data_IF_021720199814
#
_entry.id   IF_021720199814
#
_cell.length_a   1.000
_cell.length_b   1.000
_cell.length_c   1.000
_cell.angle_alpha   90.00
_cell.angle_beta   90.00
_cell.angle_gamma   90.00
#
_symmetry.space_group_name_H-M   'P 1'
#
loop_
_entity.id
_entity.type
_entity.pdbx_description
1 polymer ?
#
# COMPACT_ATOMS: atom_id res chain seq x y z
N UNK A 1 -8.66 -11.44 6.55
CA UNK A 1 -8.50 -11.05 5.38
C UNK A 1 -7.13 -11.45 5.03
N UNK A 2 -6.18 -12.54 5.15
CA UNK A 2 -5.14 -12.79 4.34
C UNK A 2 -5.08 -14.00 3.62
N UNK A 3 -5.73 -14.98 3.88
CA UNK A 3 -6.10 -16.17 2.58
C UNK A 3 -6.64 -15.91 1.74
N UNK A 4 -7.41 -15.01 1.56
CA UNK A 4 -8.71 -14.70 0.33
C UNK A 4 -7.68 -13.97 -0.43
N UNK A 5 -6.68 -12.88 -0.07
CA UNK A 5 -5.93 -11.89 -1.19
C UNK A 5 -4.69 -12.93 -1.83
N UNK A 6 -4.15 -13.80 -0.47
CA UNK A 6 -3.27 -14.85 -1.07
C UNK A 6 -3.28 -15.88 -1.91
N UNK A 7 -4.97 -16.24 -2.23
CA UNK A 7 -5.53 -17.50 -3.09
C UNK A 7 -5.45 -16.50 -3.92
N UNK A 8 -6.33 -14.66 -4.17
CA UNK A 8 -6.41 -14.11 -5.52
C UNK A 8 -4.82 -13.87 -6.50
N UNK A 9 -4.02 -13.89 -5.13
CA UNK A 9 -2.51 -13.57 -6.25
C UNK A 9 -1.71 -14.76 -6.65
N UNK A 10 -2.16 -16.00 -6.05
CA UNK A 10 -1.90 -17.60 -6.71
C UNK A 10 -2.40 -17.74 -7.74
N UNK A 11 -3.83 -17.50 -8.09
CA UNK A 11 -4.68 -17.34 -9.07
C UNK A 11 -4.67 -16.28 -10.41
N UNK A 12 -4.68 -15.15 -10.02
CA UNK A 12 -4.75 -14.23 -11.13
C UNK A 12 -3.18 -13.35 -11.40
N UNK A 13 -2.33 -13.96 -10.03
CA UNK A 13 -1.23 -12.58 -10.46
C UNK A 13 -1.59 -11.24 -10.26
N UNK A 14 -2.69 -11.21 -9.32
CA UNK A 14 -3.19 -9.53 -9.27
C UNK A 14 -3.95 -9.89 -7.53
N UNK A 15 -3.73 -9.07 -6.95
CA UNK A 15 -4.90 -8.77 -5.79
C UNK A 15 -5.57 -7.12 -6.11
N UNK A 16 -6.90 -7.65 -6.26
CA UNK A 16 -7.63 -6.25 -6.27
C UNK A 16 -8.31 -6.11 -4.88
N UNK A 17 -7.86 -4.95 -4.41
CA UNK A 17 -8.63 -4.34 -3.55
C UNK A 17 -10.04 -3.91 -3.97
N UNK A 18 -10.81 -3.94 -3.19
CA UNK A 18 -12.10 -3.47 -3.49
C UNK A 18 -12.60 -2.02 -2.95
N UNK A 19 -13.23 -1.37 -4.23
CA UNK A 19 -12.98 -0.10 -4.65
C UNK A 19 -13.99 0.23 -2.82
N UNK A 20 -14.52 -0.03 -2.19
CA UNK A 20 -15.06 0.20 -1.13
C UNK A 20 -14.04 0.23 0.18
N UNK A 21 -13.23 -0.26 -0.21
CA UNK A 21 -12.24 -0.84 0.85
C UNK A 21 -11.31 0.32 0.55
N UNK A 22 -10.87 1.07 -0.95
CA UNK A 22 -10.01 2.05 -0.97
C UNK A 22 -10.90 3.32 -0.69
N UNK A 23 -12.01 3.17 -0.84
CA UNK A 23 -12.93 4.86 -0.35
C UNK A 23 -13.10 5.00 1.28
N UNK A 24 -12.88 4.05 1.71
CA UNK A 24 -12.71 3.69 3.52
C UNK A 24 -11.28 4.30 3.83
N UNK A 25 -10.13 3.72 3.09
CA UNK A 25 -9.00 4.19 3.52
C UNK A 25 -8.39 5.34 3.28
N UNK A 26 -9.12 6.34 2.09
CA UNK A 26 -8.92 7.30 1.85
C UNK A 26 -9.56 8.44 2.78
N UNK A 27 -11.00 8.15 2.85
CA UNK A 27 -11.61 9.08 3.53
C UNK A 27 -10.64 8.97 5.31
N UNK A 28 -10.41 7.85 5.52
CA UNK A 28 -9.95 7.75 6.91
C UNK A 28 -8.35 8.45 7.07
N UNK A 29 -7.68 8.60 5.63
CA UNK A 29 -6.46 9.76 5.45
C UNK A 29 -6.52 10.51 5.50
N UNK A 30 -7.71 11.32 5.02
CA UNK A 30 -7.84 12.65 4.88
C UNK A 30 -8.00 13.19 6.29
N UNK A 31 -9.27 12.10 6.84
CA UNK A 31 -9.40 12.42 8.76
C UNK A 31 -8.49 12.54 9.04
N UNK A 32 -7.30 11.80 9.22
CA UNK A 32 -6.28 11.81 10.26
C UNK A 32 -4.98 12.67 9.49
N UNK A 33 -5.24 13.40 8.55
CA UNK A 33 -4.36 14.48 8.14
C UNK A 33 -3.22 13.81 7.27
N UNK A 34 -3.04 12.96 6.82
CA UNK A 34 -1.78 12.35 5.98
C UNK A 34 -1.83 12.93 4.78
N UNK A 35 -0.29 13.25 4.71
CA UNK A 35 -0.19 14.23 3.61
C UNK A 35 0.99 13.18 2.61
N UNK A 36 1.13 13.70 1.42
CA UNK A 36 1.98 13.11 0.33
C UNK A 36 3.49 11.94 0.86
N UNK A 37 4.07 13.19 1.91
CA UNK A 37 5.21 13.10 1.93
C UNK A 37 5.59 11.44 3.40
N UNK A 38 4.39 11.30 4.31
CA UNK A 38 3.85 10.45 4.71
C UNK A 38 3.92 8.78 4.37
N UNK A 39 3.30 9.16 3.37
CA UNK A 39 3.60 7.60 2.17
C UNK A 39 5.05 7.55 2.28
N UNK A 40 6.05 8.01 1.71
CA UNK A 40 7.35 7.92 1.53
C UNK A 40 8.04 7.10 2.69
N UNK A 41 7.78 7.79 3.88
CA UNK A 41 8.53 7.66 4.89
C UNK A 41 7.94 6.17 5.42
N UNK A 42 6.52 6.01 5.33
CA UNK A 42 6.08 4.65 5.98
C UNK A 42 6.88 3.78 4.81
N UNK A 43 6.58 4.06 3.39
CA UNK A 43 7.48 2.93 2.56
C UNK A 43 8.77 2.45 3.05
N UNK A 44 10.09 3.45 3.14
CA UNK A 44 11.23 3.36 3.95
C UNK A 44 11.27 2.37 5.14
N UNK A 45 10.26 2.80 6.13
CA UNK A 45 10.07 2.10 7.53
C UNK A 45 9.66 0.61 7.11
N UNK A 46 8.67 0.35 5.99
CA UNK A 46 8.40 -1.03 6.05
C UNK A 46 9.04 -1.69 5.22
N UNK A 47 9.81 -1.56 4.67
CA UNK A 47 10.81 -2.17 3.22
C UNK A 47 11.65 -2.56 4.16
N UNK A 48 12.44 -1.88 5.03
CA UNK A 48 13.39 -1.82 6.41
C UNK A 48 13.31 -2.91 7.22
N UNK A 49 11.88 -2.84 7.25
CA UNK A 49 11.44 -3.80 8.55
C UNK A 49 11.35 -5.12 7.93
N UNK A 50 10.47 -4.89 6.53
CA UNK A 50 10.83 -6.74 5.86
C UNK A 50 12.18 -7.05 5.65
N UNK A 51 13.32 -6.26 5.27
CA UNK A 51 14.36 -6.63 5.20
C UNK A 51 14.94 -7.21 6.48
N UNK A 52 14.89 -6.54 7.57
CA UNK A 52 15.06 -6.75 9.16
C UNK A 52 14.62 -8.56 9.08
N UNK A 53 13.06 -8.26 8.66
CA UNK A 53 12.26 -10.01 9.09
C UNK A 53 13.19 -11.08 8.14
N UNK A 54 13.34 -10.76 7.01
CA UNK A 54 13.90 -11.88 6.44
C UNK A 54 14.66 -12.28 6.48
N UNK A 55 15.99 -11.07 6.66
CA UNK A 55 17.71 -11.33 7.04
C UNK A 55 18.35 -10.95 5.78
N UNK A 56 19.40 -10.76 6.33
CA UNK A 56 20.30 -9.73 4.83
C UNK A 56 20.74 -11.35 4.02
N UNK A 57 21.26 -12.69 4.55
CA UNK A 57 21.34 -13.56 3.82
C UNK A 57 20.55 -14.18 3.09
N UNK A 58 18.66 -13.81 2.81
CA UNK A 58 17.63 -13.84 2.14
C UNK A 58 17.16 -12.99 1.15
N UNK A 59 17.16 -11.75 1.78
CA UNK A 59 17.14 -10.50 1.12
C UNK A 59 17.98 -10.14 0.34
N UNK A 60 16.81 -9.21 -1.00
CA UNK A 60 17.43 -9.49 -2.51
C UNK A 60 16.76 -7.98 -2.57
N UNK A 61 17.64 -7.39 -4.16
CA UNK A 61 17.37 -6.04 -4.95
C UNK A 61 15.68 -6.59 -5.22
N UNK A 62 15.45 -7.69 -5.52
CA UNK A 62 14.43 -7.80 -6.54
C UNK A 62 12.91 -7.83 -6.12
N UNK A 63 13.51 -8.70 -4.23
CA UNK A 63 12.06 -8.62 -3.48
C UNK A 63 12.04 -7.07 -3.00
N UNK A 64 13.07 -6.19 -2.88
CA UNK A 64 13.19 -4.38 -2.44
C UNK A 64 12.56 -4.17 -3.55
N UNK A 65 12.59 -4.07 -4.75
CA UNK A 65 12.03 -3.69 -5.94
C UNK A 65 10.18 -4.25 -5.70
N UNK A 66 10.42 -5.53 -5.90
CA UNK A 66 8.84 -5.94 -5.72
C UNK A 66 7.87 -5.31 -4.45
N UNK A 67 8.39 -5.23 -3.29
CA UNK A 67 7.66 -4.64 -2.53
C UNK A 67 7.64 -3.35 -2.55
N UNK A 68 8.75 -2.35 -2.91
CA UNK A 68 8.39 -0.92 -3.67
C UNK A 68 7.70 -0.51 -4.59
N UNK A 69 7.42 -1.22 -5.31
CA UNK A 69 6.47 -1.40 -6.50
C UNK A 69 4.69 -1.60 -6.00
N UNK A 70 4.87 -2.30 -5.14
CA UNK A 70 3.62 -2.96 -4.75
C UNK A 70 3.10 -2.24 -3.62
N UNK A 71 3.93 -1.17 -2.93
CA UNK A 71 3.08 -0.17 -1.95
C UNK A 71 2.95 0.91 -3.00
N UNK A 72 3.82 1.15 -3.87
CA UNK A 72 3.78 2.71 -4.65
C UNK A 72 2.13 2.71 -5.30
N UNK A 73 1.77 0.90 -5.64
CA UNK A 73 0.55 1.27 -6.71
C UNK A 73 -0.22 1.11 -5.32
N UNK A 74 -0.47 1.05 -4.20
CA UNK A 74 -1.59 1.02 -3.35
C UNK A 74 -1.42 2.38 -2.39
N UNK A 75 -0.26 3.24 -2.14
CA UNK A 75 -0.21 4.27 -2.06
C UNK A 75 -1.31 5.03 -3.01
N UNK A 76 -0.63 4.79 -4.64
CA UNK A 76 -1.39 5.71 -5.47
C UNK A 76 -2.80 5.54 -5.20
N UNK A 77 -3.40 4.84 -5.37
CA UNK A 77 -4.76 4.49 -5.21
C UNK A 77 -5.82 4.58 -4.56
N UNK A 78 -4.72 4.83 -2.96
CA UNK A 78 -4.93 5.39 -1.33
C UNK A 78 -5.17 7.18 -1.45
N UNK A 79 -4.19 7.84 -2.68
CA UNK A 79 -3.83 8.99 -2.55
C UNK A 79 -5.41 9.27 -3.64
N UNK A 80 -5.28 8.67 -5.05
CA UNK A 80 -6.49 8.84 -5.44
C UNK A 80 -7.53 9.28 -4.94
N UNK A 81 -8.14 8.10 -4.00
CA UNK A 81 -9.62 8.22 -3.08
C UNK A 81 -9.02 9.51 -2.21
N UNK A 82 -8.11 10.04 -1.74
CA UNK A 82 -8.33 11.39 -0.39
C UNK A 82 -8.50 12.18 -1.30
N UNK A 83 -7.67 12.19 -2.75
CA UNK A 83 -8.30 13.52 -3.58
C UNK A 83 -9.36 13.56 -4.16
N UNK A 84 -10.53 12.50 -4.23
CA UNK A 84 -11.78 12.39 -4.36
C UNK A 84 -12.72 13.25 -3.28
N UNK A 85 -12.59 12.35 -2.21
CA UNK A 85 -13.01 12.81 -0.90
C UNK A 85 -13.08 14.65 -1.02
N UNK A 86 -11.96 15.00 -1.09
CA UNK A 86 -11.43 16.68 -1.11
C UNK A 86 -12.79 16.84 -2.13
N UNK A 87 -12.62 16.71 -3.09
CA UNK A 87 -13.70 17.67 -4.08
C UNK A 87 -15.01 17.17 -3.77
N UNK A 88 -14.94 16.34 -3.04
CA UNK A 88 -16.72 15.81 -2.53
C UNK A 88 -17.39 16.94 -1.25
N UNK A 89 -16.29 17.16 -0.71
CA UNK A 89 -16.20 17.92 0.72
C UNK A 89 -16.17 19.73 0.58
N UNK A 90 -15.30 19.82 -0.91
CA UNK A 90 -15.22 21.29 -1.31
C UNK A 90 -16.09 22.09 -1.63
#
# INVERSE_FOLDING_TARGET
>A
MTCESAIQLREKGEVVVADTTLKYLGTVHVKSGVKDPHFEVVKEALIRTIEEAIGEEKWNEEMKNAWGEAYDQLAEAIKAEMKNHHDETA
#
